data_IF_600305760619
#
_entry.id   IF_600305760619
#
_cell.length_a   1.000
_cell.length_b   1.000
_cell.length_c   1.000
_cell.angle_alpha   90.00
_cell.angle_beta   90.00
_cell.angle_gamma   90.00
#
_symmetry.space_group_name_H-M   'P 1'
#
loop_
_entity.id
_entity.type
_entity.pdbx_description
1 polymer ?
#
# COMPACT_ATOMS: atom_id res chain seq x y z
N UNK A 1 -12.83 18.03 73.65
CA UNK A 1 -13.04 16.88 72.80
C UNK A 1 -12.71 17.76 71.40
N UNK A 2 -11.72 17.75 70.35
CA UNK A 2 -10.87 16.81 70.06
C UNK A 2 -9.95 17.27 69.05
N UNK A 3 -8.73 17.52 69.58
CA UNK A 3 -7.50 16.83 68.59
C UNK A 3 -7.73 17.36 67.33
N UNK A 4 -7.12 17.48 66.64
CA UNK A 4 -5.37 17.74 66.32
C UNK A 4 -5.40 17.89 64.46
N UNK A 5 -4.40 18.70 64.70
CA UNK A 5 -3.48 17.70 63.04
C UNK A 5 -3.88 19.07 61.86
N UNK A 6 -2.52 19.64 61.85
CA UNK A 6 -2.10 20.47 60.76
C UNK A 6 -2.03 19.17 59.43
N UNK A 7 -1.78 19.54 58.40
CA UNK A 7 -1.55 18.80 56.92
C UNK A 7 -1.70 19.52 55.56
N UNK A 8 -1.23 20.88 55.81
CA UNK A 8 -0.03 20.16 54.79
C UNK A 8 -0.63 20.01 53.33
N UNK A 9 -0.45 20.13 52.20
CA UNK A 9 -0.08 19.84 50.90
C UNK A 9 -1.11 18.98 50.19
N UNK A 10 -1.85 19.51 49.10
CA UNK A 10 -1.52 19.06 48.08
C UNK A 10 -1.93 20.07 46.95
N UNK A 11 -0.94 21.10 46.86
CA UNK A 11 -1.20 21.58 45.52
C UNK A 11 -1.29 20.65 44.20
N UNK A 12 -2.85 20.20 43.78
CA UNK A 12 -3.12 19.48 42.26
C UNK A 12 -2.48 20.29 41.11
N UNK A 13 -1.08 19.81 41.35
CA UNK A 13 -0.74 19.86 39.91
C UNK A 13 -1.49 19.15 38.77
N UNK A 14 -2.64 19.84 38.33
CA UNK A 14 -3.00 18.92 37.10
C UNK A 14 -1.59 18.82 36.59
N UNK A 15 -1.25 17.34 36.93
CA UNK A 15 -0.13 17.35 35.73
C UNK A 15 -1.02 17.25 34.37
N UNK A 16 -0.32 18.16 33.98
CA UNK A 16 -0.51 17.91 32.03
C UNK A 16 -0.67 16.86 31.63
N UNK A 17 -1.29 15.46 32.04
CA UNK A 17 -1.58 14.82 31.59
C UNK A 17 -1.36 14.97 29.70
N UNK A 18 -0.27 15.19 29.42
CA UNK A 18 0.29 15.21 27.69
C UNK A 18 -0.18 13.63 27.40
N UNK A 19 -2.21 13.20 27.54
CA UNK A 19 -2.63 12.88 26.35
C UNK A 19 -1.87 13.51 25.49
N UNK A 20 -0.74 13.16 25.05
CA UNK A 20 -0.30 12.96 23.58
C UNK A 20 -1.43 11.70 23.36
N UNK A 21 -2.85 12.37 23.09
CA UNK A 21 -3.39 11.54 21.90
C UNK A 21 -2.36 11.06 20.76
N UNK A 22 -1.88 9.95 20.93
CA UNK A 22 -1.80 9.39 19.82
C UNK A 22 -2.60 9.56 18.50
N UNK A 23 -2.13 11.06 17.85
CA UNK A 23 -2.52 11.31 16.45
C UNK A 23 -2.51 10.37 15.89
N UNK A 24 -3.68 9.67 15.51
CA UNK A 24 -3.88 8.84 14.80
C UNK A 24 -2.65 8.25 13.68
N UNK A 25 -2.07 7.05 14.00
CA UNK A 25 -0.93 6.89 13.21
C UNK A 25 -1.85 6.38 11.48
N UNK A 26 -1.71 7.34 11.13
CA UNK A 26 -2.40 7.21 9.57
C UNK A 26 -0.76 7.14 9.14
N UNK A 27 -0.61 6.34 9.00
CA UNK A 27 0.92 5.78 8.61
C UNK A 27 0.71 6.02 6.72
N UNK A 28 1.55 6.76 6.28
CA UNK A 28 1.14 7.56 5.28
C UNK A 28 1.36 6.12 3.98
N UNK A 29 0.22 5.90 3.45
CA UNK A 29 -0.28 5.08 2.40
C UNK A 29 0.46 5.69 1.16
N UNK A 30 0.81 4.68 0.89
CA UNK A 30 2.14 4.83 -0.77
C UNK A 30 0.85 4.26 -1.60
N UNK A 31 1.07 5.06 -3.10
CA UNK A 31 0.33 4.81 -3.92
C UNK A 31 1.13 3.95 -4.84
N UNK A 32 0.85 2.86 -5.18
CA UNK A 32 0.77 1.84 -6.59
C UNK A 32 0.10 1.91 -7.45
N UNK A 33 0.77 2.45 -8.58
CA UNK A 33 0.05 2.32 -10.00
C UNK A 33 0.72 1.58 -11.01
N UNK A 34 -0.30 0.74 -11.22
CA UNK A 34 -0.50 -0.63 -12.21
C UNK A 34 -0.90 0.36 -13.54
N UNK A 35 -0.56 0.12 -14.95
CA UNK A 35 -0.87 0.28 -16.07
C UNK A 35 -0.63 -0.81 -17.09
N UNK A 36 -2.33 -1.42 -17.56
CA UNK A 36 -1.93 -2.07 -18.29
C UNK A 36 -2.38 -1.72 -19.68
N UNK A 37 -1.53 -2.05 -20.68
CA UNK A 37 -1.54 -1.63 -22.01
C UNK A 37 -1.98 -2.82 -23.01
N UNK A 38 -2.65 -2.71 -23.47
CA UNK A 38 -3.24 -4.16 -24.70
C UNK A 38 -4.26 -4.95 -24.11
N UNK A 39 -4.72 -6.20 -24.76
CA UNK A 39 -6.00 -6.57 -23.94
C UNK A 39 -5.60 -7.11 -23.35
N UNK A 40 -5.37 -7.03 -21.74
CA UNK A 40 -4.78 -8.02 -20.90
C UNK A 40 -4.87 -7.57 -19.36
N UNK A 41 -4.59 -8.16 -18.49
CA UNK A 41 -4.78 -8.01 -16.72
C UNK A 41 -3.48 -8.63 -16.17
N UNK A 42 -3.69 -7.70 -14.84
CA UNK A 42 -2.77 -8.28 -13.80
C UNK A 42 -3.61 -8.56 -12.66
N UNK A 43 -3.02 -9.77 -12.37
CA UNK A 43 -3.48 -10.20 -11.01
C UNK A 43 -2.46 -9.19 -9.62
N UNK A 44 -3.51 -8.74 -8.21
CA UNK A 44 -2.97 -8.62 -7.77
C UNK A 44 -3.15 -9.49 -6.20
N UNK A 45 -2.27 -10.27 -5.99
CA UNK A 45 -3.19 -11.26 -4.57
C UNK A 45 -2.94 -10.60 -3.50
N UNK A 46 -2.05 -10.00 -3.28
CA UNK A 46 -2.17 -8.97 -2.19
C UNK A 46 -3.58 -8.24 -1.38
N UNK A 47 -4.18 -7.75 -2.70
CA UNK A 47 -4.89 -6.94 -2.83
C UNK A 47 -6.56 -7.98 -2.87
N UNK A 48 -6.45 -9.11 -3.28
CA UNK A 48 -7.34 -9.93 -3.58
C UNK A 48 -7.91 -9.38 -4.98
N UNK A 49 -7.58 -8.20 -6.01
CA UNK A 49 -7.49 -7.63 -7.22
C UNK A 49 -7.16 -7.85 -8.79
N UNK A 50 -7.78 -7.42 -9.34
CA UNK A 50 -7.46 -7.77 -10.77
C UNK A 50 -7.78 -6.59 -11.85
N UNK A 51 -6.79 -5.95 -12.02
CA UNK A 51 -6.50 -4.60 -12.77
C UNK A 51 -6.89 -5.19 -14.14
N UNK A 52 -7.37 -4.20 -14.91
CA UNK A 52 -7.58 -4.31 -16.78
C UNK A 52 -7.12 -3.08 -17.50
N UNK A 53 -6.19 -2.47 -16.44
CA UNK A 53 -6.02 -1.07 -17.01
C UNK A 53 -5.31 -0.42 -16.41
N UNK A 54 -5.50 0.69 -15.75
CA UNK A 54 -5.00 2.20 -15.36
C UNK A 54 -5.47 1.95 -13.70
N UNK A 55 -4.93 1.34 -12.68
CA UNK A 55 -5.32 0.97 -11.46
C UNK A 55 -4.43 1.97 -10.65
N UNK A 56 -4.87 1.80 -9.32
CA UNK A 56 -3.74 3.28 -8.07
C UNK A 56 -4.81 2.51 -6.95
N UNK A 57 -3.63 1.63 -6.12
CA UNK A 57 -3.73 1.43 -4.48
C UNK A 57 -2.93 1.80 -3.88
N UNK A 58 -3.69 2.11 -2.54
CA UNK A 58 -3.01 2.63 -1.53
C UNK A 58 -1.95 1.98 -1.21
N UNK A 59 -1.06 1.60 -0.30
CA UNK A 59 -0.56 0.39 0.38
C UNK A 59 0.25 0.98 1.59
N UNK A 60 0.18 0.46 2.64
CA UNK A 60 1.57 0.75 3.95
C UNK A 60 2.99 0.31 3.20
N UNK A 61 3.77 1.76 3.83
CA UNK A 61 5.15 1.19 3.11
C UNK A 61 5.89 0.25 4.00
N UNK A 62 6.90 -0.25 3.45
CA UNK A 62 6.98 -1.78 3.30
C UNK A 62 6.65 -2.65 3.36
N UNK A 63 5.34 -3.16 2.76
CA UNK A 63 4.15 -3.89 2.02
C UNK A 63 4.97 -4.48 0.82
N UNK A 64 4.57 -5.62 0.77
CA UNK A 64 5.26 -6.70 -0.48
C UNK A 64 4.35 -7.26 -1.14
N UNK A 65 4.25 -6.63 -2.55
CA UNK A 65 3.40 -6.65 -3.31
C UNK A 65 3.63 -7.83 -4.89
N UNK A 66 3.23 -8.60 -4.78
CA UNK A 66 3.38 -9.62 -6.15
C UNK A 66 2.52 -8.99 -7.16
N UNK A 67 3.08 -9.14 -8.63
CA UNK A 67 1.99 -8.76 -9.71
C UNK A 67 1.95 -9.73 -10.41
N UNK A 68 1.40 -10.34 -10.77
CA UNK A 68 0.80 -11.39 -11.23
C UNK A 68 0.55 -11.30 -13.11
N UNK A 69 0.38 -11.95 -14.55
CA UNK A 69 -0.51 -11.89 -15.32
C UNK A 69 -1.72 -13.19 -15.24
N UNK A 70 -2.85 -12.52 -15.90
CA UNK A 70 -3.68 -13.05 -16.03
C UNK A 70 -3.66 -14.40 -16.97
N UNK A 71 -3.83 -15.91 -16.92
CA UNK A 71 -3.95 -16.35 -17.10
C UNK A 71 -5.17 -16.26 -18.53
N UNK A 72 -6.00 -16.12 -18.20
CA UNK A 72 -7.23 -15.95 -19.35
C UNK A 72 -7.32 -14.24 -19.93
N UNK A 73 -6.52 -14.40 -20.72
CA UNK A 73 -6.44 -12.71 -21.66
C UNK A 73 -6.32 -12.92 -22.97
N UNK A 74 -7.21 -12.17 -24.21
CA UNK A 74 -7.00 -12.21 -25.75
C UNK A 74 -5.48 -11.52 -25.68
N UNK A 75 -4.28 -11.52 -25.17
CA UNK A 75 -3.58 -10.45 -25.51
C UNK A 75 -1.80 -11.35 -24.96
N UNK A 76 -0.98 -11.61 -25.45
CA UNK A 76 0.11 -12.20 -25.30
C UNK A 76 1.07 -11.16 -24.09
N UNK A 77 1.53 -11.32 -23.15
CA UNK A 77 1.99 -10.59 -22.20
C UNK A 77 3.53 -10.41 -23.22
N UNK A 78 3.76 -9.33 -22.93
CA UNK A 78 4.95 -8.39 -23.56
C UNK A 78 6.24 -7.96 -22.81
N UNK A 79 5.72 -7.91 -21.82
CA UNK A 79 6.67 -7.34 -20.52
C UNK A 79 6.11 -6.56 -19.53
N UNK A 80 6.89 -6.46 -18.38
CA UNK A 80 6.85 -5.22 -17.80
C UNK A 80 8.06 -4.13 -17.71
N UNK A 81 7.64 -3.01 -17.42
CA UNK A 81 8.11 -1.68 -17.25
C UNK A 81 7.92 -0.77 -16.30
N UNK A 82 9.14 0.14 -15.86
CA UNK A 82 9.06 0.83 -14.75
C UNK A 82 9.52 0.01 -13.48
N UNK A 83 9.07 0.17 -12.36
CA UNK A 83 9.37 -0.73 -11.38
C UNK A 83 9.84 -1.99 -11.62
N UNK A 84 9.02 -2.69 -12.28
CA UNK A 84 9.50 -4.23 -12.64
C UNK A 84 10.19 -3.89 -14.00
N UNK A 85 10.51 -5.21 -14.73
CA UNK A 85 11.13 -5.08 -15.85
C UNK A 85 11.80 -6.44 -15.97
N UNK A 86 11.52 -6.86 -17.39
CA UNK A 86 11.09 -8.20 -18.05
C UNK A 86 9.90 -8.65 -17.99
N UNK A 87 9.73 -10.39 -18.25
CA UNK A 87 9.06 -11.17 -18.36
C UNK A 87 8.55 -11.93 -17.00
N UNK A 88 9.54 -11.98 -16.26
CA UNK A 88 9.43 -12.70 -14.58
C UNK A 88 8.26 -11.82 -13.98
N UNK A 89 7.87 -12.75 -12.86
CA UNK A 89 7.13 -12.02 -11.82
C UNK A 89 7.69 -10.89 -10.91
N UNK A 90 6.71 -9.79 -11.33
CA UNK A 90 6.97 -8.53 -10.30
C UNK A 90 6.72 -8.47 -8.72
N UNK A 91 7.69 -8.74 -8.12
CA UNK A 91 7.52 -8.79 -6.43
C UNK A 91 8.13 -8.08 -6.62
N UNK A 92 7.13 -6.32 -5.65
CA UNK A 92 7.87 -5.25 -5.41
C UNK A 92 8.03 -5.07 -3.88
N UNK A 93 8.36 -4.32 -3.28
CA UNK A 93 8.50 -3.81 -2.19
C UNK A 93 7.92 -2.32 -2.02
N UNK A 94 7.50 -2.09 -1.60
CA UNK A 94 6.56 -0.99 -1.68
C UNK A 94 7.37 0.31 -0.64
N UNK A 95 8.63 0.88 -1.01
CA UNK A 95 8.98 2.25 -0.03
C UNK A 95 8.54 3.58 -0.32
N UNK A 96 8.28 3.91 -1.73
CA UNK A 96 8.28 4.84 -2.32
C UNK A 96 7.29 4.74 -3.62
N UNK A 97 6.64 5.84 -3.94
CA UNK A 97 5.36 5.85 -4.93
C UNK A 97 5.86 4.92 -6.26
N UNK A 98 5.29 3.64 -6.50
CA UNK A 98 5.45 2.71 -7.30
C UNK A 98 4.42 3.08 -8.62
N UNK A 99 5.34 3.03 -9.43
CA UNK A 99 4.69 3.11 -11.21
C UNK A 99 5.26 1.38 -12.06
N UNK A 100 4.26 1.07 -12.13
CA UNK A 100 4.59 -0.24 -12.49
C UNK A 100 3.43 -0.26 -14.54
N UNK A 101 3.98 -0.73 -15.48
CA UNK A 101 3.40 -0.53 -16.35
C UNK A 101 3.85 -2.15 -17.02
N UNK A 102 2.19 -3.10 -17.44
CA UNK A 102 2.65 -4.18 -18.15
C UNK A 102 2.06 -4.38 -19.67
N UNK A 103 2.87 -4.91 -20.44
CA UNK A 103 2.23 -4.46 -21.62
C UNK A 103 1.90 -5.75 -22.28
N UNK A 104 0.77 -6.07 -23.21
CA UNK A 104 0.23 -6.89 -23.25
C UNK A 104 0.18 -6.55 -25.05
N UNK A 105 0.65 -7.49 -26.07
CA UNK A 105 0.76 -7.37 -27.83
C UNK A 105 -0.23 -8.28 -28.26
N UNK A 106 -1.20 -8.03 -28.95
CA UNK A 106 -2.37 -8.30 -29.44
C UNK A 106 -1.29 -9.96 -30.09
N UNK A 107 -2.52 -11.02 -30.08
CA UNK A 107 -1.59 -12.55 -30.51
C UNK A 107 -1.76 -12.24 -31.86
N UNK A 108 -0.70 -12.79 -32.95
CA UNK A 108 -1.10 -12.65 -34.23
C UNK A 108 -1.50 -13.63 -35.15
N UNK A 109 -2.82 -13.89 -34.53
CA UNK A 109 -3.66 -14.94 -34.88
C UNK A 109 -5.09 -14.58 -33.95
N UNK A 110 -5.53 -12.76 -34.43
CA UNK A 110 -7.03 -12.57 -34.47
C UNK A 110 -7.83 -13.45 -34.70
#
# INVERSE_FOLDING_TARGET
MRRFIIYVAALVASCAEGTARSEADVDPAIVVSITVIGAGAVRVPALNSTCHGTCSFPVAPGSIIRLDVAEDVPASFAGWSGACAGTGTCDLVVRERVSVAATFAPSPNG
#
